data_IF_387801344497
#
_entry.id   IF_387801344497
#
_cell.length_a   1.000
_cell.length_b   1.000
_cell.length_c   1.000
_cell.angle_alpha   90.00
_cell.angle_beta   90.00
_cell.angle_gamma   90.00
#
_symmetry.space_group_name_H-M   'P 1'
#
loop_
_entity.id
_entity.type
_entity.pdbx_description
1 polymer ?
#
# COMPACT_ATOMS: atom_id res chain seq x y z
N UNK A 1 6.90 -4.86 -6.73
CA UNK A 1 5.28 -4.09 -7.21
C UNK A 1 4.30 -4.81 -7.46
N UNK A 2 3.24 -4.45 -6.26
CA UNK A 2 1.60 -4.69 -6.75
C UNK A 2 1.27 -3.71 -7.33
N UNK A 3 0.25 -4.52 -8.26
CA UNK A 3 -1.25 -3.68 -8.44
C UNK A 3 -2.30 -4.12 -8.61
N UNK A 4 -3.77 -4.02 -8.86
CA UNK A 4 -4.53 -4.38 -8.94
C UNK A 4 -4.98 -5.47 -10.55
N UNK A 5 -3.97 -6.52 -10.71
CA UNK A 5 -4.16 -7.23 -12.10
C UNK A 5 -4.76 -8.14 -11.91
N UNK A 6 -6.06 -8.12 -10.48
CA UNK A 6 -7.11 -9.41 -11.14
C UNK A 6 -6.32 -10.60 -10.48
N UNK A 7 -5.01 -10.83 -9.75
CA UNK A 7 -4.27 -11.88 -9.71
C UNK A 7 -4.44 -11.82 -8.06
N UNK A 8 -4.74 -13.23 -7.62
CA UNK A 8 -5.10 -13.49 -6.33
C UNK A 8 -4.21 -13.33 -4.92
N UNK A 9 -2.46 -13.59 -5.69
CA UNK A 9 -1.98 -12.97 -4.64
C UNK A 9 -1.92 -11.52 -4.61
N UNK A 10 -2.20 -10.88 -5.48
CA UNK A 10 -1.50 -9.60 -5.84
C UNK A 10 -2.97 -8.76 -5.10
N UNK A 11 -4.30 -9.58 -5.03
CA UNK A 11 -5.17 -9.42 -4.00
C UNK A 11 -4.80 -9.19 -2.95
N UNK A 12 -4.45 -10.69 -2.00
CA UNK A 12 -4.56 -10.69 -0.79
C UNK A 12 -3.35 -9.40 -0.40
N UNK A 13 -2.15 -9.50 -0.83
CA UNK A 13 -1.11 -8.24 -0.62
C UNK A 13 -1.92 -7.20 -0.56
N UNK A 14 -2.74 -6.79 -1.22
CA UNK A 14 -3.13 -5.09 -1.65
C UNK A 14 -4.37 -5.29 -0.12
N UNK A 15 -5.05 -5.91 0.04
CA UNK A 15 -6.00 -6.58 1.41
C UNK A 15 -5.07 -5.96 2.42
N UNK A 16 -3.78 -6.54 2.37
CA UNK A 16 -2.85 -6.20 3.66
C UNK A 16 -2.39 -5.27 3.81
N UNK A 17 -2.31 -4.34 2.76
CA UNK A 17 -2.16 -3.18 2.43
C UNK A 17 -3.04 -2.18 3.11
N UNK A 18 -4.02 -2.13 2.48
CA UNK A 18 -5.59 -1.60 2.53
C UNK A 18 -5.60 -1.84 4.42
N UNK A 19 -5.50 -2.64 5.10
CA UNK A 19 -6.16 -3.01 6.81
C UNK A 19 -4.59 -2.36 7.27
N UNK A 20 -3.52 -2.07 7.02
CA UNK A 20 -2.52 -1.71 7.27
C UNK A 20 -2.44 0.09 7.22
N UNK A 21 -2.99 0.78 6.10
CA UNK A 21 -2.94 1.96 5.89
C UNK A 21 -4.06 2.50 6.48
N UNK A 22 -5.43 1.70 6.46
CA UNK A 22 -6.56 1.84 7.56
C UNK A 22 -5.95 1.86 9.04
N UNK A 23 -5.11 1.21 9.67
CA UNK A 23 -4.87 1.46 10.86
C UNK A 23 -4.09 2.58 11.06
N UNK A 24 -3.03 2.62 10.30
CA UNK A 24 -1.74 3.31 10.49
C UNK A 24 -2.42 5.23 10.69
N UNK A 25 -3.54 5.20 9.62
CA UNK A 25 -3.70 6.64 8.71
C UNK A 25 -5.18 6.39 9.39
N UNK A 26 -5.95 7.05 10.55
CA UNK A 26 -6.69 6.56 11.06
C UNK A 26 -7.54 8.42 10.76
N UNK A 27 -6.68 9.42 10.38
CA UNK A 27 -7.26 10.56 9.99
C UNK A 27 -8.17 10.39 8.51
N UNK A 28 -7.68 9.50 7.32
CA UNK A 28 -8.12 8.99 6.40
C UNK A 28 -9.28 7.85 6.11
N UNK A 29 -10.40 8.35 5.14
CA UNK A 29 -11.69 7.93 5.61
C UNK A 29 -11.18 6.32 5.14
N UNK A 30 -11.64 5.42 5.63
CA UNK A 30 -11.35 3.53 5.45
C UNK A 30 -11.78 3.33 3.48
N UNK A 31 -13.23 4.03 2.83
CA UNK A 31 -13.34 4.44 1.60
C UNK A 31 -12.60 5.06 0.50
N UNK A 32 -12.08 5.68 1.05
CA UNK A 32 -11.12 6.19 0.40
C UNK A 32 -9.66 5.78 0.79
N UNK A 33 -9.00 5.38 1.35
CA UNK A 33 -7.91 4.08 1.53
C UNK A 33 -8.48 2.98 0.50
N UNK A 34 -9.31 2.58 0.72
CA UNK A 34 -9.93 1.21 0.38
C UNK A 34 -9.60 1.61 -1.70
N UNK A 35 -10.65 2.73 -1.84
CA UNK A 35 -10.80 2.75 -3.70
C UNK A 35 -9.16 2.94 -4.19
N UNK A 36 -8.28 3.57 -3.47
CA UNK A 36 -6.95 4.13 -4.22
C UNK A 36 -5.98 2.93 -3.31
N UNK A 37 -5.98 1.92 -2.74
CA UNK A 37 -5.49 0.63 -2.88
C UNK A 37 -6.27 -0.08 -4.17
N UNK A 38 -7.08 -0.08 -4.57
CA UNK A 38 -7.15 -0.88 -5.13
C UNK A 38 -7.88 -0.16 -6.96
N UNK A 39 -7.29 0.92 -7.16
CA UNK A 39 -7.83 1.31 -7.80
C UNK A 39 -6.36 1.28 -9.37
N UNK A 40 -6.62 0.48 -10.37
CA UNK A 40 -5.55 -0.16 -11.67
C UNK A 40 -4.73 0.88 -11.78
N UNK A 41 -4.96 2.17 -11.44
CA UNK A 41 -3.70 3.50 -12.27
C UNK A 41 -2.85 3.63 -10.87
N UNK A 42 -2.88 3.04 -9.42
CA UNK A 42 -2.11 3.04 -9.03
C UNK A 42 -1.22 2.16 -8.52
N UNK A 43 -0.21 2.03 -7.70
CA UNK A 43 1.10 0.70 -7.50
C UNK A 43 1.27 0.86 -6.34
N UNK A 44 1.70 -0.15 -5.42
CA UNK A 44 2.13 -0.54 -4.38
C UNK A 44 3.62 -1.54 -4.31
N UNK A 45 4.23 -0.84 -3.73
CA UNK A 45 5.59 -1.77 -2.72
C UNK A 45 4.94 -1.97 -1.40
N UNK A 46 5.39 -3.57 -1.36
CA UNK A 46 4.77 -3.90 -0.14
C UNK A 46 6.31 -4.92 0.48
N UNK A 47 6.51 -4.34 1.79
CA UNK A 47 7.38 -5.54 2.55
C UNK A 47 6.28 -6.42 2.80
N UNK A 48 6.39 -8.00 2.48
CA UNK A 48 6.03 -8.98 3.35
C UNK A 48 6.92 -9.77 3.65
N UNK A 49 6.40 -10.56 5.24
CA UNK A 49 6.67 -11.29 5.51
C UNK A 49 6.58 -12.44 5.39
N UNK A 50 6.79 -13.83 5.62
CA UNK A 50 6.41 -14.88 5.49
C UNK A 50 5.42 -15.43 6.40
N UNK A 51 4.57 -16.02 6.53
CA UNK A 51 3.97 -16.71 4.94
C UNK A 51 3.19 -15.63 3.79
N UNK A 52 2.64 -14.79 4.20
CA UNK A 52 1.49 -13.79 3.86
C UNK A 52 1.79 -12.49 4.60
N UNK A 53 2.19 -11.63 5.32
CA UNK A 53 2.27 -10.60 6.25
C UNK A 53 2.22 -9.43 5.82
N UNK A 54 2.19 -8.36 5.33
CA UNK A 54 1.96 -6.86 5.31
C UNK A 54 2.80 -6.39 6.28
N UNK A 55 3.94 -5.67 6.49
CA UNK A 55 4.49 -4.75 7.33
C UNK A 55 4.60 -3.78 6.90
N UNK A 56 4.83 -3.20 6.17
CA UNK A 56 5.31 -1.72 5.29
C UNK A 56 4.92 -1.68 3.70
N UNK A 57 4.16 -0.36 3.52
CA UNK A 57 4.07 -0.34 2.64
C UNK A 57 3.77 1.30 1.78
N UNK A 58 3.98 1.66 0.44
CA UNK A 58 3.86 2.60 -0.27
C UNK A 58 3.17 2.35 -1.55
N UNK A 59 1.73 3.09 -1.14
CA UNK A 59 0.79 3.24 -2.47
C UNK A 59 0.94 4.20 -3.31
N UNK A 60 1.17 4.85 -4.48
CA UNK A 60 1.91 5.94 -5.20
C UNK A 60 0.90 5.68 -6.96
N UNK A 61 0.53 6.85 -7.44
CA UNK A 61 0.48 6.80 -9.05
C UNK A 61 1.85 7.28 -10.03
N UNK A 62 2.20 7.08 -10.70
CA UNK A 62 3.23 6.96 -11.96
C UNK A 62 2.68 8.40 -12.61
N UNK A 63 2.74 9.49 -13.09
CA UNK A 63 2.60 10.74 -13.83
C UNK A 63 3.49 10.60 -14.88
N UNK A 64 3.99 9.53 -15.94
CA UNK A 64 5.04 9.14 -16.88
C UNK A 64 5.25 10.40 -17.43
N UNK A 65 4.42 11.19 -18.06
CA UNK A 65 4.42 12.95 -19.31
C UNK A 65 5.22 13.50 -18.39
N UNK A 66 4.96 13.70 -16.97
CA UNK A 66 5.10 15.12 -16.53
C UNK A 66 6.72 14.35 -15.65
N UNK A 67 7.04 13.14 -15.65
CA UNK A 67 8.23 12.85 -15.03
C UNK A 67 8.37 12.72 -13.40
N UNK A 68 7.21 12.65 -13.04
CA UNK A 68 6.78 12.49 -10.66
C UNK A 68 5.87 11.38 -10.42
N UNK A 69 6.40 10.52 -9.63
CA UNK A 69 5.02 9.89 -9.06
C UNK A 69 4.72 10.67 -7.88
N UNK A 70 3.30 10.47 -7.48
CA UNK A 70 2.31 10.69 -6.32
C UNK A 70 2.60 9.80 -5.01
N UNK A 71 3.01 9.97 -3.68
CA UNK A 71 3.05 9.18 -3.14
C UNK A 71 1.59 9.23 -2.34
N UNK A 72 0.86 8.08 -2.24
CA UNK A 72 -0.64 8.59 -1.80
C UNK A 72 -0.86 8.12 -0.47
N UNK A 73 0.05 7.24 -0.14
CA UNK A 73 -0.03 6.24 1.23
C UNK A 73 1.38 5.96 1.62
N UNK A 74 1.94 5.73 2.84
CA UNK A 74 3.46 5.52 3.38
C UNK A 74 2.99 5.17 4.96
N UNK A 75 3.01 3.48 5.26
CA UNK A 75 2.71 3.16 6.64
C UNK A 75 3.98 2.08 6.95
N UNK A 76 4.14 2.10 7.72
CA UNK A 76 5.21 0.71 8.60
C UNK A 76 4.32 0.50 10.21
N UNK A 77 3.97 -0.89 9.67
CA UNK A 77 3.20 -1.74 11.46
C UNK A 77 3.69 -0.98 12.52
N UNK A 78 3.02 -0.70 13.82
CA UNK A 78 3.59 -0.26 15.12
C UNK A 78 4.76 -0.91 15.36
N UNK A 79 4.93 -2.24 15.72
CA UNK A 79 5.61 -2.79 15.90
C UNK A 79 7.19 -3.14 15.27
N UNK A 80 7.03 -2.35 13.93
CA UNK A 80 8.48 -2.34 13.14
C UNK A 80 8.64 -0.99 12.82
N UNK A 81 8.03 -0.42 13.47
CA UNK A 81 8.65 1.54 13.22
C UNK A 81 10.22 1.51 14.12
N UNK A 82 10.42 2.45 13.54
CA UNK A 82 11.90 3.05 14.00
C UNK A 82 13.07 1.79 13.61
N UNK A 83 12.69 0.51 12.85
CA UNK A 83 13.48 -0.16 12.57
C UNK A 83 14.33 -0.50 10.97
N UNK A 84 13.88 1.01 10.31
CA UNK A 84 14.43 1.32 9.15
C UNK A 84 13.41 0.97 7.93
N UNK A 85 11.99 0.22 8.46
CA UNK A 85 11.56 -0.39 7.24
C UNK A 85 10.40 0.84 6.51
N UNK A 86 10.62 1.78 6.92
CA UNK A 86 9.73 3.10 6.16
C UNK A 86 10.46 3.60 4.77
#
# INVERSE_FOLDING_TARGET
VVNNDGAKMSMIILTGLKCLFQKQLPKTPNECITRLVYDCTHLSLAIVKRPLEVISGISFRKFRDRGFAEIVFCAVSSDLQVKGYG
#
